data_IF_793689930773
#
_entry.id   IF_793689930773
#
_cell.length_a   1.000
_cell.length_b   1.000
_cell.length_c   1.000
_cell.angle_alpha   90.00
_cell.angle_beta   90.00
_cell.angle_gamma   90.00
#
_symmetry.space_group_name_H-M   'P 1'
#
loop_
_entity.id
_entity.type
_entity.pdbx_description
1 polymer ?
#
# COMPACT_ATOMS: atom_id res chain seq x y z
N UNK A 1 12.25 12.95 40.50
CA UNK A 1 11.74 13.43 38.98
C UNK A 1 11.75 12.63 38.32
N UNK A 2 11.12 12.33 37.27
CA UNK A 2 10.99 10.90 36.19
C UNK A 2 11.65 11.48 35.08
N UNK A 3 12.51 10.67 34.23
CA UNK A 3 12.81 11.15 33.27
C UNK A 3 13.19 11.86 32.16
N UNK A 4 11.36 11.79 31.70
CA UNK A 4 11.04 13.21 30.68
C UNK A 4 11.04 13.72 31.08
N UNK A 5 10.47 13.97 32.68
CA UNK A 5 10.26 15.90 33.49
C UNK A 5 11.51 15.98 33.66
N UNK A 6 12.55 15.51 33.85
CA UNK A 6 14.10 16.42 34.22
C UNK A 6 14.49 16.62 32.53
N UNK A 7 14.06 15.77 31.39
CA UNK A 7 14.85 16.12 30.44
C UNK A 7 13.68 17.48 29.80
N UNK A 8 12.62 17.33 29.67
CA UNK A 8 11.94 18.89 29.85
C UNK A 8 12.41 20.11 30.12
N UNK A 9 12.90 19.92 31.52
CA UNK A 9 13.17 20.84 32.49
C UNK A 9 14.33 21.32 31.76
N UNK A 10 15.73 20.69 31.53
CA UNK A 10 16.89 21.21 31.20
C UNK A 10 16.52 21.53 29.64
N UNK A 11 15.68 20.73 29.04
CA UNK A 11 15.50 21.42 27.36
C UNK A 11 14.76 22.54 27.63
N UNK A 12 13.94 23.15 28.27
CA UNK A 12 13.11 24.24 28.67
C UNK A 12 13.82 25.69 29.30
N UNK A 13 14.69 24.98 29.42
CA UNK A 13 16.00 25.99 30.36
C UNK A 13 16.64 26.37 29.23
N UNK A 14 17.56 25.28 28.65
CA UNK A 14 18.08 25.69 27.30
C UNK A 14 19.82 24.87 27.67
N UNK A 15 19.90 24.35 28.83
CA UNK A 15 21.19 23.48 29.88
C UNK A 15 21.01 22.14 28.82
N UNK A 16 20.66 21.66 27.80
CA UNK A 16 21.22 20.48 26.93
C UNK A 16 22.85 20.52 27.40
N UNK A 17 23.47 21.08 27.43
CA UNK A 17 24.71 21.27 27.49
C UNK A 17 25.38 20.11 28.58
N UNK A 18 24.16 20.49 29.66
CA UNK A 18 24.56 19.97 31.15
C UNK A 18 24.23 18.23 31.37
N UNK A 19 23.52 17.66 30.35
CA UNK A 19 23.25 16.39 30.10
C UNK A 19 24.71 15.70 29.82
N UNK A 20 25.13 15.40 30.43
CA UNK A 20 26.56 13.83 30.39
C UNK A 20 25.85 12.63 30.05
N UNK A 21 26.76 12.36 28.94
CA UNK A 21 26.62 10.51 29.06
C UNK A 21 28.03 10.03 29.79
N UNK A 22 27.53 9.22 31.07
CA UNK A 22 28.71 8.29 30.95
C UNK A 22 28.91 6.84 30.87
N UNK A 23 29.05 6.04 29.84
CA UNK A 23 28.46 4.81 30.12
C UNK A 23 27.14 4.19 29.51
N UNK A 24 26.32 3.75 30.19
CA UNK A 24 24.78 3.49 30.13
C UNK A 24 24.17 4.32 30.74
N UNK A 25 24.53 5.64 31.69
CA UNK A 25 23.63 7.17 32.15
C UNK A 25 24.00 8.10 31.70
N UNK A 26 22.95 8.69 31.73
CA UNK A 26 23.04 9.92 31.91
C UNK A 26 22.87 11.36 33.26
N UNK A 27 23.71 11.90 32.90
CA UNK A 27 23.67 12.63 34.61
C UNK A 27 22.75 14.34 34.28
N UNK A 28 21.95 14.59 34.91
CA UNK A 28 21.46 15.98 34.82
C UNK A 28 22.09 16.75 35.53
N UNK A 29 22.83 17.61 35.18
CA UNK A 29 23.99 18.47 36.23
C UNK A 29 24.51 17.62 37.02
N UNK A 30 24.10 17.79 38.42
CA UNK A 30 24.75 17.26 39.72
C UNK A 30 23.52 16.76 40.52
N UNK A 31 22.60 17.23 40.00
CA UNK A 31 20.85 16.95 40.50
C UNK A 31 20.60 15.44 40.53
N UNK A 32 20.61 14.79 39.35
CA UNK A 32 19.79 13.19 38.47
C UNK A 32 20.73 12.63 37.64
N UNK A 33 20.76 11.56 38.07
CA UNK A 33 21.40 9.95 36.84
C UNK A 33 19.79 9.32 36.47
N UNK A 34 20.24 9.13 35.57
CA UNK A 34 19.57 7.94 35.24
C UNK A 34 19.70 7.35 33.77
N UNK A 35 19.92 5.51 34.21
CA UNK A 35 19.88 4.68 32.91
C UNK A 35 19.55 5.62 31.97
N UNK A 36 20.42 5.20 29.96
CA UNK A 36 20.41 5.86 29.20
C UNK A 36 18.74 4.71 28.86
N UNK A 37 18.91 3.46 28.95
CA UNK A 37 17.56 2.69 28.49
C UNK A 37 16.11 2.99 29.16
N UNK A 38 16.35 3.86 30.13
CA UNK A 38 14.99 3.92 31.02
C UNK A 38 13.63 4.15 30.14
N UNK A 39 12.73 3.81 30.13
CA UNK A 39 11.61 4.37 29.52
C UNK A 39 10.96 5.23 30.22
N UNK A 40 10.59 6.40 29.53
CA UNK A 40 10.23 7.85 29.68
C UNK A 40 8.52 7.51 29.45
N UNK A 41 7.69 8.48 29.69
CA UNK A 41 6.27 8.60 30.04
C UNK A 41 5.62 9.06 28.72
N UNK A 42 6.25 9.35 27.42
CA UNK A 42 5.88 9.49 26.21
C UNK A 42 6.15 7.99 25.92
N UNK A 43 4.34 7.86 25.08
CA UNK A 43 4.31 6.78 24.05
C UNK A 43 4.25 7.19 22.80
N UNK A 44 4.96 6.49 22.25
CA UNK A 44 4.68 6.71 20.73
C UNK A 44 3.29 6.33 19.99
N UNK A 45 3.48 7.22 19.11
CA UNK A 45 1.79 6.70 18.70
C UNK A 45 1.84 4.89 17.95
N UNK A 46 2.97 4.46 17.72
CA UNK A 46 2.86 2.99 17.29
C UNK A 46 3.07 2.36 18.69
N UNK A 47 2.95 2.49 19.63
CA UNK A 47 2.88 2.12 21.19
C UNK A 47 3.34 1.81 21.93
N UNK A 48 5.08 1.99 22.14
CA UNK A 48 5.55 1.86 22.50
C UNK A 48 6.78 3.13 23.31
N UNK A 49 6.88 2.87 24.69
CA UNK A 49 7.83 3.99 25.23
C UNK A 49 8.60 4.56 24.65
N UNK A 50 9.15 5.85 24.83
CA UNK A 50 10.86 6.06 24.18
C UNK A 50 11.81 5.84 25.40
N UNK A 51 13.00 5.71 24.86
CA UNK A 51 13.59 5.97 26.32
C UNK A 51 14.65 7.26 26.45
N UNK A 52 15.30 7.17 27.14
CA UNK A 52 15.73 8.18 27.76
C UNK A 52 16.72 8.78 26.39
N UNK A 53 17.73 7.53 25.95
CA UNK A 53 18.43 7.57 24.74
C UNK A 53 18.09 7.95 23.46
N UNK A 54 16.86 7.52 23.25
CA UNK A 54 16.39 7.94 22.22
C UNK A 54 15.72 9.65 22.02
N UNK A 55 15.54 10.22 22.96
CA UNK A 55 14.89 11.50 23.25
C UNK A 55 15.95 12.55 24.02
N UNK A 56 16.97 11.83 24.08
CA UNK A 56 17.95 12.48 24.42
C UNK A 56 18.90 13.02 22.86
N UNK A 57 18.25 12.08 22.24
CA UNK A 57 19.32 11.80 21.29
C UNK A 57 18.48 12.62 20.11
N UNK A 58 17.02 12.73 20.04
CA UNK A 58 16.30 13.57 19.15
C UNK A 58 16.60 14.88 19.54
N UNK A 59 16.42 15.70 20.69
CA UNK A 59 16.43 16.73 21.25
C UNK A 59 17.52 17.71 20.86
N UNK A 60 18.86 16.81 20.70
CA UNK A 60 20.26 17.26 20.42
C UNK A 60 20.13 17.71 18.41
N UNK A 61 19.16 16.74 18.20
CA UNK A 61 19.01 16.60 16.51
C UNK A 61 17.81 17.12 16.19
N UNK A 62 17.19 18.15 16.85
CA UNK A 62 15.86 18.50 16.40
C UNK A 62 15.89 19.64 15.32
N UNK A 63 17.09 19.68 14.73
CA UNK A 63 17.66 20.86 14.01
C UNK A 63 18.15 20.18 12.50
N UNK A 64 17.74 18.83 12.74
CA UNK A 64 18.18 18.10 11.40
C UNK A 64 17.07 18.25 10.79
N UNK A 65 17.13 17.66 9.31
CA UNK A 65 15.85 17.17 8.54
C UNK A 65 15.56 15.39 9.07
N UNK A 66 14.30 15.40 8.84
CA UNK A 66 14.01 14.49 9.66
C UNK A 66 14.71 13.24 9.18
N UNK A 67 14.93 12.70 7.47
CA UNK A 67 15.29 11.74 6.86
C UNK A 67 17.03 11.49 7.16
N UNK A 68 17.48 12.83 7.40
CA UNK A 68 19.38 12.85 8.09
C UNK A 68 19.21 11.94 9.44
N UNK A 69 17.98 12.90 10.37
CA UNK A 69 18.10 12.57 12.05
C UNK A 69 17.24 10.80 11.87
N UNK A 70 16.62 10.36 10.89
CA UNK A 70 16.18 9.03 10.51
C UNK A 70 17.50 8.08 10.79
N UNK A 71 18.56 8.19 9.97
CA UNK A 71 19.28 7.63 9.72
C UNK A 71 20.38 7.59 10.62
N UNK A 72 21.03 8.81 10.89
CA UNK A 72 21.65 9.08 12.21
C UNK A 72 21.09 7.95 13.61
N UNK A 73 19.86 8.21 14.03
CA UNK A 73 19.35 6.97 14.99
C UNK A 73 19.61 5.66 15.28
N UNK A 74 19.29 5.35 13.70
CA UNK A 74 19.41 4.03 13.11
C UNK A 74 20.74 3.35 13.20
N UNK A 75 22.00 4.21 13.07
CA UNK A 75 23.43 3.88 12.78
C UNK A 75 23.46 3.78 14.49
N UNK A 76 22.88 4.56 15.65
CA UNK A 76 22.84 4.24 17.31
C UNK A 76 22.34 3.12 17.74
N UNK A 77 21.29 2.32 17.07
CA UNK A 77 20.67 1.56 17.20
C UNK A 77 19.60 1.78 18.30
N UNK A 78 19.42 3.11 18.31
CA UNK A 78 17.87 3.63 18.76
C UNK A 78 16.74 4.15 18.30
N UNK A 79 15.44 3.61 19.34
CA UNK A 79 14.33 3.81 18.73
C UNK A 79 14.18 5.48 18.22
N UNK A 80 14.25 5.66 16.68
CA UNK A 80 13.99 6.90 16.02
C UNK A 80 12.74 7.63 16.93
N UNK A 81 12.14 8.57 17.20
CA UNK A 81 11.62 9.63 17.19
C UNK A 81 10.51 9.73 16.00
N UNK A 82 9.22 9.10 15.62
CA UNK A 82 8.53 9.09 14.32
C UNK A 82 8.15 10.53 13.90
N UNK A 83 8.15 10.91 12.84
CA UNK A 83 7.15 11.94 12.15
C UNK A 83 6.23 12.60 12.77
N UNK A 84 5.11 11.92 13.21
CA UNK A 84 3.98 11.93 14.15
C UNK A 84 4.54 12.68 15.34
N UNK A 85 5.18 12.37 15.83
CA UNK A 85 5.57 12.58 16.88
C UNK A 85 6.59 13.60 17.65
N UNK A 86 6.86 13.90 16.47
CA UNK A 86 8.34 15.30 16.24
C UNK A 86 7.08 16.25 16.87
N UNK A 87 6.62 16.96 16.63
CA UNK A 87 6.15 18.26 16.84
C UNK A 87 5.89 18.49 18.11
N UNK A 88 4.87 17.22 18.71
CA UNK A 88 4.17 17.51 19.94
C UNK A 88 5.01 17.07 21.01
N UNK A 89 5.75 16.03 21.03
CA UNK A 89 7.21 15.68 21.44
C UNK A 89 7.77 17.21 21.77
N UNK A 90 8.77 17.78 20.84
CA UNK A 90 9.30 19.38 20.92
C UNK A 90 8.71 20.00 21.51
N UNK A 91 7.50 20.31 21.31
CA UNK A 91 6.93 21.31 22.08
C UNK A 91 6.39 21.01 23.31
N UNK A 92 6.23 19.85 24.05
CA UNK A 92 5.93 19.40 25.23
C UNK A 92 7.89 19.76 25.75
N UNK A 93 8.86 19.31 25.00
CA UNK A 93 9.91 19.18 26.01
C UNK A 93 10.53 21.11 25.87
N UNK A 94 10.60 21.85 25.02
CA UNK A 94 10.28 23.11 24.98
C UNK A 94 9.72 23.92 25.76
N UNK A 95 9.02 23.33 26.68
CA UNK A 95 7.03 23.92 27.49
C UNK A 95 6.56 24.70 27.32
N UNK A 96 6.48 25.05 25.18
CA UNK A 96 5.17 25.35 24.89
C UNK A 96 3.77 24.72 25.46
N UNK A 97 3.80 23.51 25.45
CA UNK A 97 2.58 22.68 25.85
C UNK A 97 2.90 21.89 27.44
N UNK A 98 2.35 22.23 28.35
CA UNK A 98 1.92 21.20 29.83
C UNK A 98 1.74 20.35 29.70
N UNK A 99 1.23 19.53 28.39
CA UNK A 99 0.69 18.29 28.85
C UNK A 99 0.18 17.62 27.16
N UNK A 100 0.34 16.51 27.40
CA UNK A 100 0.01 16.02 26.03
C UNK A 100 -0.50 14.28 26.07
N UNK A 101 -1.79 14.26 24.97
CA UNK A 101 -2.06 12.74 25.68
C UNK A 101 -1.56 11.42 25.27
N UNK A 102 -0.20 11.66 24.82
CA UNK A 102 0.77 10.58 24.95
C UNK A 102 1.73 10.12 26.02
N UNK A 103 1.64 11.95 26.80
CA UNK A 103 2.17 11.30 28.55
C UNK A 103 1.39 10.51 29.60
N UNK A 104 1.81 9.31 29.68
CA UNK A 104 1.26 8.40 30.85
C UNK A 104 1.79 8.27 31.54
N UNK A 105 1.08 8.15 32.82
CA UNK A 105 2.21 8.19 34.40
C UNK A 105 2.87 6.83 34.47
N UNK A 106 4.08 6.65 34.27
CA UNK A 106 5.11 5.49 34.31
C UNK A 106 4.66 5.31 36.03
N UNK A 107 3.76 4.05 36.26
CA UNK A 107 3.48 3.67 37.52
C UNK A 107 4.75 2.57 37.43
N UNK A 108 5.55 2.91 38.68
CA UNK A 108 7.29 2.31 38.95
C UNK A 108 6.98 1.07 39.23
N UNK A 109 7.06 -0.42 38.35
CA UNK A 109 6.73 -1.34 38.95
C UNK A 109 7.83 -1.90 38.96
N UNK A 110 9.13 -2.43 40.00
CA UNK A 110 10.06 -2.34 40.06
C UNK A 110 10.68 -3.94 39.29
N UNK A 111 10.09 -4.71 38.71
CA UNK A 111 10.12 -6.47 38.57
C UNK A 111 9.47 -6.88 37.54
N UNK A 112 10.03 -5.85 36.03
CA UNK A 112 9.83 -6.55 34.73
C UNK A 112 10.99 -6.89 33.80
N UNK A 113 11.72 -7.74 34.23
CA UNK A 113 12.81 -7.86 32.79
C UNK A 113 12.18 -7.38 31.45
N UNK A 114 12.98 -6.83 30.73
CA UNK A 114 12.90 -6.26 29.37
C UNK A 114 12.72 -7.49 28.34
N UNK A 115 11.47 -7.21 27.59
CA UNK A 115 11.56 -8.17 26.08
C UNK A 115 12.85 -7.82 25.37
N UNK A 116 13.56 -8.37 25.33
CA UNK A 116 14.52 -8.14 24.56
C UNK A 116 14.50 -8.79 22.97
N UNK A 117 14.83 -7.94 21.92
CA UNK A 117 14.66 -8.66 20.75
C UNK A 117 15.52 -10.14 21.08
N UNK A 118 14.82 -11.10 20.95
CA UNK A 118 15.28 -12.41 20.49
C UNK A 118 16.28 -12.78 19.64
N UNK A 119 17.04 -13.29 19.37
CA UNK A 119 18.63 -14.29 19.24
C UNK A 119 18.26 -15.56 19.32
N UNK A 120 18.70 -16.36 18.50
CA UNK A 120 18.90 -17.65 18.48
C UNK A 120 19.80 -18.34 19.39
N UNK A 121 19.21 -19.01 20.33
CA UNK A 121 20.32 -20.37 20.71
C UNK A 121 21.70 -20.20 20.80
N UNK A 122 22.28 -20.44 21.99
CA UNK A 122 22.66 -21.23 22.87
C UNK A 122 22.40 -21.84 24.06
N UNK A 123 22.40 -23.13 24.61
CA UNK A 123 21.82 -23.75 25.49
C UNK A 123 22.72 -23.13 26.71
N UNK A 124 22.28 -22.58 27.81
CA UNK A 124 23.04 -22.75 29.10
C UNK A 124 22.78 -23.88 29.85
N UNK A 125 23.85 -24.55 30.18
CA UNK A 125 24.37 -26.04 31.28
C UNK A 125 24.40 -25.20 32.51
N UNK A 126 23.12 -25.44 33.43
CA UNK A 126 23.39 -24.69 35.08
C UNK A 126 24.55 -25.47 35.59
N UNK A 127 25.40 -24.80 36.20
CA UNK A 127 25.85 -24.95 37.68
C UNK A 127 24.99 -24.57 38.91
N UNK A 128 25.19 -25.72 39.62
CA UNK A 128 25.26 -25.28 41.55
C UNK A 128 25.98 -27.03 41.32
N UNK A 129 26.09 -26.23 43.08
CA UNK A 129 27.49 -26.69 43.64
C UNK A 129 27.89 -28.04 43.66
N UNK A 130 28.51 -28.68 44.47
CA UNK A 130 29.32 -29.62 45.70
C UNK A 130 30.80 -30.26 45.83
N UNK A 131 31.58 -29.65 46.75
CA UNK A 131 32.28 -30.50 46.99
C UNK A 131 34.57 -30.15 47.01
N UNK A 132 34.76 -29.22 48.10
CA UNK A 132 35.68 -29.34 48.89
C UNK A 132 36.66 -30.68 48.78
N UNK A 133 37.69 -30.65 48.18
CA UNK A 133 38.94 -31.69 48.66
C UNK A 133 40.14 -30.88 48.14
N UNK A 134 40.94 -30.88 49.22
CA UNK A 134 42.22 -29.87 48.80
C UNK A 134 43.63 -30.76 48.43
N UNK A 135 44.51 -30.34 47.29
CA UNK A 135 45.73 -31.23 47.18
C UNK A 135 46.26 -30.33 45.73
N UNK A 136 47.05 -28.93 46.32
CA UNK A 136 48.36 -28.42 45.25
C UNK A 136 48.68 -28.81 43.99
N UNK A 137 49.37 -27.75 43.79
CA UNK A 137 49.88 -26.83 44.15
C UNK A 137 50.01 -25.63 42.78
N UNK A 138 50.11 -24.24 43.30
CA UNK A 138 50.57 -22.86 42.42
C UNK A 138 51.46 -22.49 42.01
N UNK A 139 51.34 -22.13 40.53
CA UNK A 139 52.08 -21.52 40.37
C UNK A 139 52.11 -20.00 40.18
N UNK A 140 52.41 -19.34 41.13
CA UNK A 140 53.01 -17.76 40.86
C UNK A 140 53.11 -17.14 39.47
N UNK A 141 52.60 -15.62 39.89
CA UNK A 141 53.18 -14.69 39.71
C UNK A 141 53.33 -14.06 37.94
N UNK A 142 53.10 -13.26 37.07
CA UNK A 142 53.66 -12.03 37.23
C UNK A 142 52.39 -10.94 37.01
N UNK A 143 52.25 -9.58 37.62
CA UNK A 143 52.56 -8.35 37.25
C UNK A 143 53.39 -7.84 36.62
N UNK A 144 53.02 -6.84 35.87
CA UNK A 144 53.49 -5.88 35.67
C UNK A 144 52.43 -4.35 34.46
N UNK A 145 52.42 -3.73 35.49
CA UNK A 145 51.74 -2.42 34.95
C UNK A 145 52.01 -0.92 33.88
N UNK A 146 50.97 -0.94 33.44
CA UNK A 146 50.54 0.70 32.80
C UNK A 146 51.57 1.12 31.59
N UNK A 147 51.06 2.14 31.47
CA UNK A 147 50.71 2.50 30.12
C UNK A 147 51.61 3.58 29.50
N UNK A 148 51.53 3.88 27.93
CA UNK A 148 51.60 5.23 27.63
C UNK A 148 50.90 5.61 26.17
N UNK A 149 50.25 6.72 25.70
CA UNK A 149 49.81 7.41 24.29
C UNK A 149 50.82 7.47 23.82
N UNK A 150 50.39 7.61 22.30
CA UNK A 150 51.00 8.09 21.52
C UNK A 150 50.35 8.25 20.32
N UNK A 151 49.95 9.84 19.63
CA UNK A 151 49.17 9.73 18.37
C UNK A 151 50.13 9.83 17.10
N UNK A 152 49.74 9.95 16.25
CA UNK A 152 49.94 10.03 14.38
C UNK A 152 50.48 9.52 13.89
N UNK A 153 50.29 8.93 12.66
CA UNK A 153 50.32 9.33 11.08
C UNK A 153 50.00 8.22 10.52
N UNK A 154 48.81 8.01 9.54
CA UNK A 154 48.77 7.93 8.39
C UNK A 154 47.96 8.68 7.63
N UNK A 155 48.84 9.29 6.71
CA UNK A 155 48.16 10.81 5.57
C UNK A 155 47.49 10.17 4.50
N UNK A 156 46.32 11.03 3.83
CA UNK A 156 45.75 10.86 2.74
C UNK A 156 46.33 10.38 1.68
N UNK A 157 45.78 9.93 0.58
CA UNK A 157 45.45 9.75 -0.83
C UNK A 157 44.16 9.57 -1.89
N UNK A 158 43.95 10.07 -2.44
CA UNK A 158 42.82 10.46 -3.02
C UNK A 158 42.43 9.71 -4.43
N UNK A 159 40.83 9.10 -4.74
CA UNK A 159 40.94 8.63 -5.46
C UNK A 159 39.41 9.04 -6.18
N UNK A 160 39.82 10.21 -7.26
CA UNK A 160 39.25 10.05 -8.33
C UNK A 160 39.40 9.79 -9.65
N UNK A 161 38.69 8.78 -10.70
CA UNK A 161 38.41 8.95 -11.90
C UNK A 161 37.51 8.21 -12.54
N UNK A 162 36.25 8.36 -13.54
CA UNK A 162 35.45 7.62 -14.21
C UNK A 162 36.18 6.69 -15.05
N UNK A 163 35.24 5.57 -15.40
CA UNK A 163 35.47 5.74 -16.86
C UNK A 163 33.81 5.67 -17.55
N UNK A 164 33.94 6.53 -18.65
CA UNK A 164 32.98 6.73 -19.59
C UNK A 164 32.17 5.28 -20.48
N UNK A 165 31.20 5.31 -20.70
CA UNK A 165 31.03 4.56 -22.21
C UNK A 165 31.14 5.34 -23.04
N UNK A 166 31.42 4.38 -24.30
CA UNK A 166 31.23 4.66 -25.99
C UNK A 166 30.28 4.29 -26.24
N UNK A 167 29.51 5.27 -27.07
CA UNK A 167 28.36 4.80 -27.79
C UNK A 167 28.85 4.75 -28.77
N UNK A 168 28.41 3.86 -29.94
CA UNK A 168 28.80 3.24 -31.44
C UNK A 168 27.55 4.09 -32.28
N UNK A 169 27.55 5.40 -32.78
CA UNK A 169 26.53 5.62 -33.96
C UNK A 169 27.00 4.51 -35.41
N UNK A 170 25.70 4.26 -36.45
CA UNK A 170 25.99 4.46 -37.55
C UNK A 170 26.34 5.49 -38.65
N UNK A 171 26.93 5.06 -39.85
CA UNK A 171 27.11 6.04 -40.72
C UNK A 171 28.53 5.81 -41.78
N UNK A 172 28.38 5.45 -42.75
CA UNK A 172 28.68 5.70 -44.13
C UNK A 172 30.06 5.08 -44.58
N UNK A 173 30.60 4.57 -45.54
CA UNK A 173 30.56 4.31 -46.95
C UNK A 173 31.36 3.39 -47.48
N UNK A 174 31.42 3.05 -48.83
CA UNK A 174 30.87 2.53 -49.93
C UNK A 174 32.03 0.82 -50.06
N UNK A 175 31.36 -0.09 -50.59
CA UNK A 175 32.49 -1.42 -51.76
C UNK A 175 32.41 -2.33 -51.77
N UNK A 176 31.25 -2.90 -52.50
CA UNK A 176 31.26 -4.05 -53.02
C UNK A 176 30.67 -4.00 -54.37
N UNK A 177 31.07 -4.08 -54.97
CA UNK A 177 30.29 -4.74 -56.67
C UNK A 177 30.92 -5.89 -56.64
N UNK A 178 30.41 -7.01 -57.06
CA UNK A 178 29.15 -7.53 -58.06
C UNK A 178 29.20 -8.56 -58.63
N UNK A 179 28.16 -9.44 -58.75
CA UNK A 179 27.83 -10.74 -59.70
C UNK A 179 26.59 -11.20 -59.26
N UNK A 180 25.01 -10.82 -59.50
CA UNK A 180 25.04 -11.05 -61.01
C UNK A 180 24.11 -12.08 -61.54
N UNK A 181 23.14 -12.18 -61.54
CA UNK A 181 22.34 -13.07 -62.11
C UNK A 181 20.58 -12.29 -62.17
N UNK A 182 20.23 -11.87 -63.06
CA UNK A 182 19.16 -11.57 -63.77
C UNK A 182 18.18 -12.46 -64.58
N UNK A 183 17.04 -12.42 -65.06
CA UNK A 183 15.81 -13.32 -64.78
C UNK A 183 15.47 -14.45 -65.69
N UNK A 184 14.07 -14.69 -65.87
CA UNK A 184 13.50 -15.40 -66.83
C UNK A 184 13.16 -16.84 -66.14
N UNK A 185 11.79 -17.38 -66.08
CA UNK A 185 10.35 -17.31 -66.69
C UNK A 185 9.09 -17.52 -65.68
N UNK A 186 8.27 -16.79 -66.18
CA UNK A 186 6.49 -17.02 -65.88
C UNK A 186 6.42 -18.28 -65.28
N UNK A 187 5.14 -18.53 -64.95
CA UNK A 187 3.40 -17.74 -65.33
C UNK A 187 2.69 -18.76 -64.19
N UNK A 188 1.61 -17.60 -64.12
CA UNK A 188 0.13 -17.48 -63.98
C UNK A 188 -0.43 -18.68 -63.05
N UNK A 189 -1.45 -17.97 -61.97
CA UNK A 189 -2.64 -18.41 -61.56
C UNK A 189 -3.13 -19.56 -62.42
N UNK A 190 -4.69 -20.20 -61.86
CA UNK A 190 -5.49 -20.04 -61.54
C UNK A 190 -6.60 -20.62 -59.97
N UNK A 191 -7.33 -20.17 -59.54
CA UNK A 191 -8.39 -20.76 -59.54
C UNK A 191 -8.91 -21.59 -58.13
N UNK A 192 -9.75 -20.57 -57.72
CA UNK A 192 -11.38 -21.16 -56.51
C UNK A 192 -11.53 -21.94 -56.67
N UNK A 193 -12.29 -22.88 -55.51
CA UNK A 193 -13.27 -23.97 -55.31
C UNK A 193 -14.18 -23.84 -54.11
N UNK A 194 -15.48 -23.54 -54.11
CA UNK A 194 -15.84 -23.72 -52.91
C UNK A 194 -16.61 -25.38 -52.87
N UNK A 195 -17.17 -25.43 -51.56
CA UNK A 195 -17.85 -26.85 -50.95
C UNK A 195 -17.82 -27.34 -50.01
N UNK A 196 -18.91 -27.56 -49.09
CA UNK A 196 -19.82 -28.08 -48.51
C UNK A 196 -19.29 -29.68 -47.49
N UNK A 197 -19.62 -29.16 -45.98
CA UNK A 197 -20.67 -30.05 -45.52
C UNK A 197 -19.49 -30.86 -44.28
N UNK A 198 -19.47 -31.21 -43.09
CA UNK A 198 -19.94 -31.99 -42.18
C UNK A 198 -18.93 -33.11 -41.91
N UNK A 199 -19.00 -33.10 -40.30
CA UNK A 199 -18.55 -34.20 -39.76
C UNK A 199 -18.06 -33.79 -38.13
N UNK A 200 -18.85 -33.88 -37.06
CA UNK A 200 -18.58 -34.10 -35.76
C UNK A 200 -17.28 -35.01 -35.59
N UNK A 201 -16.49 -35.06 -35.64
CA UNK A 201 -15.46 -36.26 -35.05
C UNK A 201 -14.55 -35.24 -33.84
N UNK A 202 -14.54 -36.28 -32.47
CA UNK A 202 -14.25 -36.68 -31.48
C UNK A 202 -12.83 -36.62 -31.50
N UNK A 203 -12.19 -35.37 -31.68
CA UNK A 203 -10.67 -35.41 -31.19
C UNK A 203 -9.72 -35.79 -30.15
N UNK A 204 -9.69 -37.16 -29.70
CA UNK A 204 -9.23 -37.82 -29.14
C UNK A 204 -7.29 -37.19 -28.69
N UNK A 205 -7.70 -36.69 -27.51
CA UNK A 205 -5.89 -36.37 -27.46
C UNK A 205 -4.71 -37.62 -27.76
N UNK A 206 -3.96 -37.45 -28.42
CA UNK A 206 -2.74 -38.80 -29.19
C UNK A 206 -2.18 -39.51 -27.83
N UNK A 207 -2.26 -40.37 -27.75
CA UNK A 207 -1.53 -41.10 -26.85
C UNK A 207 -0.10 -41.14 -27.24
N UNK A 208 1.20 -40.58 -26.74
CA UNK A 208 2.38 -40.58 -26.67
C UNK A 208 2.60 -41.90 -26.67
N UNK A 209 3.33 -42.51 -28.46
CA UNK A 209 3.98 -43.66 -27.70
C UNK A 209 4.95 -43.50 -28.76
N UNK A 210 6.08 -42.59 -28.54
CA UNK A 210 7.49 -43.30 -28.98
C UNK A 210 8.65 -41.91 -28.39
N UNK A 211 9.46 -42.98 -27.47
CA UNK A 211 10.76 -42.42 -26.57
C UNK A 211 11.88 -41.73 -27.49
N UNK A 212 11.49 -41.02 -28.65
CA UNK A 212 12.36 -40.80 -30.00
C UNK A 212 12.61 -39.12 -29.64
N UNK A 213 13.73 -38.44 -29.21
CA UNK A 213 13.68 -36.89 -28.86
C UNK A 213 13.33 -36.16 -30.23
N UNK A 214 13.11 -36.93 -31.59
CA UNK A 214 11.90 -36.56 -32.43
C UNK A 214 10.76 -35.60 -32.48
N UNK A 215 10.24 -36.70 -31.31
CA UNK A 215 8.93 -35.53 -31.34
C UNK A 215 8.40 -34.79 -30.61
N UNK A 216 9.14 -34.48 -30.29
CA UNK A 216 9.95 -33.16 -29.39
C UNK A 216 10.17 -31.92 -30.22
N UNK A 217 11.05 -32.09 -30.86
CA UNK A 217 11.91 -31.13 -32.05
C UNK A 217 10.47 -31.39 -32.87
N UNK A 218 9.81 -31.75 -33.13
CA UNK A 218 8.72 -31.62 -34.21
C UNK A 218 7.72 -30.43 -33.56
N UNK A 219 7.20 -30.67 -32.25
CA UNK A 219 6.75 -29.73 -31.52
C UNK A 219 6.72 -28.57 -31.44
N UNK A 220 8.11 -28.35 -31.11
CA UNK A 220 8.97 -27.11 -31.25
C UNK A 220 9.07 -26.51 -32.68
N UNK A 221 9.41 -26.98 -33.20
CA UNK A 221 9.48 -26.49 -34.99
C UNK A 221 8.01 -25.99 -35.48
N UNK A 222 6.82 -26.82 -35.18
CA UNK A 222 5.29 -26.57 -35.17
C UNK A 222 5.57 -25.19 -34.28
N UNK A 223 5.77 -24.78 -33.24
CA UNK A 223 5.71 -23.62 -32.56
C UNK A 223 6.56 -22.44 -32.21
N UNK A 224 7.74 -23.14 -33.12
CA UNK A 224 8.71 -21.97 -33.58
C UNK A 224 8.18 -20.70 -34.73
N UNK A 225 8.59 -19.55 -34.37
CA UNK A 225 8.01 -18.54 -35.48
C UNK A 225 9.47 -18.00 -35.83
N UNK A 226 10.06 -17.51 -37.32
CA UNK A 226 11.14 -16.72 -37.65
C UNK A 226 11.25 -15.61 -37.35
N UNK A 227 11.38 -14.64 -36.57
CA UNK A 227 11.23 -13.44 -36.77
C UNK A 227 12.18 -12.73 -37.87
N UNK A 228 11.41 -12.58 -38.71
CA UNK A 228 12.35 -12.08 -39.71
C UNK A 228 12.47 -10.45 -40.08
N UNK A 229 11.81 -9.00 -38.93
CA UNK A 229 12.68 -8.24 -38.89
C UNK A 229 12.25 -7.49 -37.77
N UNK A 230 12.54 -6.50 -37.35
CA UNK A 230 12.45 -5.59 -36.13
C UNK A 230 10.88 -5.15 -35.97
N UNK A 231 10.17 -4.86 -36.61
CA UNK A 231 9.10 -4.22 -36.63
C UNK A 231 7.68 -5.57 -37.04
N UNK A 232 7.98 -6.52 -37.26
CA UNK A 232 7.45 -7.66 -37.29
C UNK A 232 7.31 -8.26 -35.76
N UNK A 233 8.06 -7.66 -34.45
CA UNK A 233 7.34 -7.54 -33.32
C UNK A 233 6.39 -7.18 -32.68
N UNK A 234 6.62 -5.77 -32.99
CA UNK A 234 5.05 -4.20 -32.74
C UNK A 234 4.14 -4.54 -33.93
N UNK A 235 3.51 -5.77 -34.82
CA UNK A 235 2.67 -5.87 -35.35
C UNK A 235 1.92 -6.97 -35.18
N UNK A 236 0.83 -6.61 -34.01
CA UNK A 236 -0.39 -7.40 -33.68
C UNK A 236 -1.38 -7.79 -34.75
N UNK A 237 -1.19 -8.78 -35.79
CA UNK A 237 -1.82 -8.57 -37.35
C UNK A 237 -3.04 -8.91 -37.26
N UNK A 238 -3.57 -9.11 -35.52
CA UNK A 238 -5.21 -9.09 -35.95
C UNK A 238 -5.70 -7.72 -34.76
N UNK A 239 -5.17 -7.07 -34.24
CA UNK A 239 -5.79 -5.97 -33.29
C UNK A 239 -4.92 -5.07 -33.96
N UNK A 240 -5.40 -4.07 -34.37
CA UNK A 240 -5.16 -2.48 -34.61
C UNK A 240 -6.22 -1.55 -33.43
N UNK A 241 -5.56 -0.80 -33.12
CA UNK A 241 -5.63 -0.28 -31.92
C UNK A 241 -5.96 1.28 -32.99
N UNK A 242 -6.07 1.64 -34.28
CA UNK A 242 -6.74 2.40 -34.83
C UNK A 242 -8.17 2.52 -34.44
N UNK A 243 -9.02 1.56 -34.80
CA UNK A 243 -10.27 2.17 -34.26
C UNK A 243 -10.63 2.39 -33.02
N UNK A 244 -10.24 2.31 -32.00
CA UNK A 244 -10.46 2.87 -30.70
C UNK A 244 -9.74 4.36 -30.83
N UNK A 245 -8.82 4.50 -31.65
CA UNK A 245 -8.30 6.05 -31.46
C UNK A 245 -9.57 6.82 -32.67
N UNK A 246 -10.00 6.34 -33.75
CA UNK A 246 -10.63 6.97 -34.08
C UNK A 246 -11.70 7.08 -33.65
N UNK A 247 -12.24 6.43 -32.78
CA UNK A 247 -13.71 6.30 -32.19
C UNK A 247 -13.18 7.18 -31.31
N UNK A 248 -12.20 7.55 -30.11
CA UNK A 248 -11.91 8.58 -29.02
C UNK A 248 -12.36 9.73 -29.24
N UNK A 249 -10.95 10.09 -30.36
CA UNK A 249 -11.65 11.09 -31.50
C UNK A 249 -12.68 11.83 -31.59
N UNK A 250 -13.06 11.14 -32.50
CA UNK A 250 -15.04 11.14 -32.49
C UNK A 250 -16.01 11.65 -31.63
N UNK A 251 -15.67 10.52 -30.42
CA UNK A 251 -16.06 10.91 -29.30
C UNK A 251 -15.92 12.19 -28.72
N UNK A 252 -14.87 12.73 -28.68
CA UNK A 252 -14.21 13.97 -28.29
C UNK A 252 -14.45 15.44 -28.93
N UNK A 253 -14.77 14.98 -30.56
CA UNK A 253 -15.41 15.98 -31.13
C UNK A 253 -16.72 16.07 -31.14
N UNK A 254 -17.43 15.32 -30.69
CA UNK A 254 -19.24 15.43 -30.37
C UNK A 254 -19.16 15.71 -29.32
N UNK A 255 -18.59 15.85 -28.14
CA UNK A 255 -18.54 16.33 -26.50
C UNK A 255 -18.20 17.95 -26.93
N UNK A 256 -17.55 18.13 -27.46
CA UNK A 256 -16.97 19.63 -28.27
C UNK A 256 -17.99 20.38 -28.74
N UNK A 257 -18.85 19.64 -29.63
CA UNK A 257 -19.84 20.05 -30.77
C UNK A 257 -21.31 20.21 -29.25
N UNK A 258 -21.28 19.00 -28.59
CA UNK A 258 -22.65 19.31 -27.38
C UNK A 258 -22.49 20.55 -26.80
N UNK A 259 -21.11 20.59 -26.01
CA UNK A 259 -20.91 21.80 -25.28
C UNK A 259 -21.38 23.16 -26.10
N UNK A 260 -20.89 22.81 -27.52
CA UNK A 260 -21.38 24.54 -28.06
C UNK A 260 -22.93 24.50 -28.34
N UNK A 261 -23.51 23.66 -28.43
CA UNK A 261 -25.04 23.91 -28.37
C UNK A 261 -25.89 23.85 -27.16
N UNK A 262 -25.25 23.38 -26.22
CA UNK A 262 -25.56 24.25 -24.53
C UNK A 262 -26.05 25.81 -24.56
N UNK A 263 -25.34 26.45 -25.26
CA UNK A 263 -25.80 28.23 -25.15
C UNK A 263 -26.93 28.61 -25.75
N UNK A 264 -27.38 27.53 -27.02
CA UNK A 264 -28.29 28.08 -27.76
C UNK A 264 -29.87 26.72 -27.66
N UNK A 265 -30.91 27.42 -26.76
CA UNK A 265 -32.22 27.15 -26.83
C UNK A 265 -32.91 26.99 -25.52
N UNK A 266 -32.94 27.87 -24.90
CA UNK A 266 -34.43 27.68 -23.93
C UNK A 266 -35.40 28.34 -24.75
N UNK A 267 -36.20 27.37 -25.46
CA UNK A 267 -38.06 28.03 -26.28
C UNK A 267 -38.86 26.23 -26.14
N UNK A 268 -39.22 26.35 -25.64
CA UNK A 268 -41.09 26.04 -25.72
C UNK A 268 -41.55 24.39 -26.14
N UNK A 269 -42.29 23.73 -25.41
CA UNK A 269 -43.41 23.27 -25.96
C UNK A 269 -43.33 21.69 -26.82
N UNK A 270 -44.02 20.75 -25.97
CA UNK A 270 -45.08 19.87 -25.80
C UNK A 270 -45.13 18.41 -27.14
N UNK A 271 -44.95 17.49 -26.93
CA UNK A 271 -46.05 16.29 -26.80
C UNK A 271 -45.99 15.32 -28.30
N UNK A 272 -45.51 14.62 -28.70
CA UNK A 272 -46.05 13.46 -29.33
C UNK A 272 -45.59 12.20 -29.15
N UNK A 273 -46.54 11.14 -29.33
CA UNK A 273 -46.31 9.79 -29.21
C UNK A 273 -46.21 9.31 -30.87
N UNK A 274 -45.55 7.99 -30.78
CA UNK A 274 -46.11 6.79 -32.02
C UNK A 274 -44.64 6.17 -32.05
N UNK A 275 -45.20 4.88 -32.15
CA UNK A 275 -44.58 3.19 -31.85
C UNK A 275 -44.42 2.56 -33.29
N UNK A 276 -42.92 2.25 -33.20
CA UNK A 276 -42.89 1.27 -34.20
C UNK A 276 -41.46 0.52 -33.84
N UNK A 277 -41.68 -1.20 -33.55
CA UNK A 277 -40.16 -2.20 -33.49
C UNK A 277 -40.10 -2.64 -34.82
N UNK A 278 -39.73 -3.45 -35.26
CA UNK A 278 -38.38 -4.19 -34.43
C UNK A 278 -36.97 -4.54 -34.59
N UNK A 279 -35.91 -4.58 -34.85
CA UNK A 279 -34.72 -5.86 -34.19
C UNK A 279 -33.49 -5.27 -34.39
N UNK A 280 -32.95 -6.10 -33.60
CA UNK A 280 -31.51 -6.48 -33.05
C UNK A 280 -29.90 -5.34 -33.02
N UNK A 281 -30.33 -4.96 -31.67
CA UNK A 281 -29.70 -4.53 -31.17
C UNK A 281 -28.21 -5.64 -30.03
N UNK A 282 -27.38 -5.95 -30.70
CA UNK A 282 -26.51 -6.69 -30.28
C UNK A 282 -25.26 -6.13 -29.43
N UNK A 283 -25.90 -4.99 -28.22
CA UNK A 283 -25.32 -4.20 -27.65
C UNK A 283 -25.12 -5.16 -25.77
N UNK A 284 -24.08 -4.43 -26.05
CA UNK A 284 -23.24 -5.08 -24.38
C UNK A 284 -24.29 -4.16 -23.45
N UNK A 285 -25.81 -4.72 -22.72
CA UNK A 285 -26.02 -4.06 -21.42
C UNK A 285 -25.19 -3.96 -20.48
N UNK A 286 -24.71 -3.14 -19.93
CA UNK A 286 -24.38 -2.65 -18.80
C UNK A 286 -25.83 -2.53 -17.96
N UNK A 287 -25.93 -3.54 -18.00
CA UNK A 287 -27.38 -3.55 -16.68
C UNK A 287 -27.06 -2.83 -15.41
N UNK A 288 -28.00 -1.68 -15.78
CA UNK A 288 -28.20 -0.84 -14.96
C UNK A 288 -29.37 -1.61 -14.22
N UNK A 289 -29.42 -1.83 -13.03
CA UNK A 289 -30.36 -2.44 -12.05
C UNK A 289 -32.18 -2.12 -12.34
N UNK A 290 -32.39 -3.27 -12.80
CA UNK A 290 -33.58 -2.74 -13.64
C UNK A 290 -34.64 -2.71 -12.21
N UNK A 291 -35.42 -1.69 -12.07
CA UNK A 291 -36.83 -1.28 -11.21
C UNK A 291 -36.68 -2.08 -9.98
N UNK A 292 -36.64 -1.63 -8.61
CA UNK A 292 -37.01 -1.84 -7.40
C UNK A 292 -36.13 -0.72 -6.58
N UNK A 293 -37.25 0.49 -6.46
CA UNK A 293 -37.28 1.57 -5.02
C UNK A 293 -35.23 2.40 -4.98
N UNK A 294 -35.39 3.61 -5.38
CA UNK A 294 -35.17 4.55 -4.47
C UNK A 294 -33.72 4.83 -4.15
N UNK A 295 -33.00 3.86 -4.80
CA UNK A 295 -31.16 4.20 -4.11
C UNK A 295 -30.83 5.19 -5.09
N UNK A 296 -30.46 6.63 -5.46
CA UNK A 296 -30.35 7.44 -6.59
C UNK A 296 -29.72 7.13 -7.47
N UNK A 297 -30.23 7.50 -8.85
CA UNK A 297 -29.49 6.84 -9.89
C UNK A 297 -28.31 7.53 -10.30
N UNK A 298 -27.52 6.17 -10.19
CA UNK A 298 -25.73 6.80 -10.36
C UNK A 298 -25.08 5.55 -9.89
N UNK A 299 -23.78 5.58 -10.41
CA UNK A 299 -22.58 4.43 -9.42
C UNK A 299 -22.67 4.53 -8.25
N UNK A 300 -23.22 3.43 -7.29
CA UNK A 300 -22.99 3.07 -5.78
C UNK A 300 -21.88 3.94 -5.52
N UNK A 301 -21.77 4.24 -4.38
CA UNK A 301 -20.26 4.80 -3.48
C UNK A 301 -20.28 4.13 -2.19
N UNK A 302 -18.71 3.82 -1.87
CA UNK A 302 -17.94 3.37 -1.10
C UNK A 302 -17.65 4.30 -0.09
N UNK A 303 -17.55 4.85 1.05
CA UNK A 303 -16.46 5.28 1.76
C UNK A 303 -15.72 5.01 2.21
N UNK A 304 -14.25 5.53 2.22
CA UNK A 304 -13.01 5.06 3.49
C UNK A 304 -12.44 5.50 4.17
N UNK A 305 -11.61 5.82 5.10
CA UNK A 305 -11.18 6.52 5.92
C UNK A 305 -9.88 7.55 4.93
N UNK A 306 -10.37 8.42 5.45
CA UNK A 306 -8.81 9.46 4.97
C UNK A 306 -7.46 9.66 5.84
N UNK A 307 -7.81 8.92 7.35
CA UNK A 307 -6.56 8.54 7.98
C UNK A 307 -5.69 7.62 7.37
N UNK A 308 -4.40 8.01 7.73
CA UNK A 308 -3.33 7.61 6.79
C UNK A 308 -3.10 6.27 7.62
N UNK A 309 -3.35 5.75 9.10
CA UNK A 309 -3.23 4.94 10.04
C UNK A 309 -4.08 3.59 10.22
N UNK A 310 -5.17 4.07 9.50
CA UNK A 310 -6.02 2.69 9.23
C UNK A 310 -5.81 1.63 7.98
N UNK A 311 -6.46 0.32 7.89
CA UNK A 311 -6.13 -0.82 7.08
C UNK A 311 -6.24 -0.45 5.89
N UNK A 312 -7.55 -0.05 5.50
CA UNK A 312 -8.00 0.43 4.08
C UNK A 312 -8.48 1.79 4.08
N UNK A 313 -7.84 2.52 2.59
CA UNK A 313 -7.92 3.54 2.63
C UNK A 313 -7.90 3.65 1.03
N UNK A 314 -8.07 4.84 0.73
CA UNK A 314 -8.01 5.16 -0.85
C UNK A 314 -7.09 4.56 -1.94
N UNK A 315 -6.29 4.43 -1.06
CA UNK A 315 -4.46 4.11 -1.62
C UNK A 315 -4.46 2.44 -2.49
N UNK A 316 -5.24 1.88 -1.39
CA UNK A 316 -5.32 0.23 -1.37
C UNK A 316 -6.33 -0.44 -1.30
N UNK A 317 -7.80 0.47 -1.35
CA UNK A 317 -8.77 -0.42 -1.25
C UNK A 317 -9.19 -1.22 -2.62
N UNK A 318 -8.59 -0.95 -4.06
CA UNK A 318 -8.98 -1.70 -5.19
C UNK A 318 -8.70 -3.24 -5.05
N UNK A 319 -7.29 -2.69 -5.15
CA UNK A 319 -6.38 -4.72 -4.56
C UNK A 319 -6.75 -5.37 -3.65
N UNK A 320 -7.36 -5.08 -2.71
CA UNK A 320 -8.06 -5.62 -1.64
C UNK A 320 -9.91 -5.76 -2.13
N UNK A 321 -10.34 -4.91 -2.68
CA UNK A 321 -11.98 -5.25 -2.85
C UNK A 321 -12.04 -6.22 -4.08
N UNK A 322 -10.98 -6.19 -5.42
CA UNK A 322 -11.18 -6.28 -6.37
C UNK A 322 -10.32 -7.85 -6.68
N UNK A 323 -9.05 -7.80 -6.09
CA UNK A 323 -8.39 -9.31 -6.38
C UNK A 323 -7.84 -9.57 -4.48
N UNK A 324 -8.64 -9.08 -3.98
CA UNK A 324 -8.21 -9.75 -2.46
C UNK A 324 -7.47 -9.74 -2.36
N UNK A 325 -6.34 -8.80 -2.41
CA UNK A 325 -4.88 -8.64 -1.93
C UNK A 325 -4.72 -7.84 -0.29
N UNK A 326 -4.76 -7.79 0.82
CA UNK A 326 -3.90 -6.59 1.28
C UNK A 326 -2.69 -5.93 0.98
N UNK A 327 -2.58 -4.71 0.97
CA UNK A 327 -1.31 -3.92 0.74
C UNK A 327 -1.28 -3.27 1.36
N UNK A 328 -0.57 -2.75 2.50
CA UNK A 328 -0.53 -1.84 3.65
C UNK A 328 -0.48 -0.38 3.08
N UNK A 329 -1.09 0.54 3.29
CA UNK A 329 -0.75 1.95 3.44
C UNK A 329 0.32 2.79 2.38
N UNK A 330 1.07 2.57 3.83
CA UNK A 330 2.71 2.99 3.36
C UNK A 330 3.15 2.42 2.68
N UNK A 331 2.95 1.20 1.92
CA UNK A 331 3.71 1.02 0.38
C UNK A 331 3.08 0.75 -0.45
N UNK A 332 1.50 1.12 -0.43
CA UNK A 332 1.57 2.39 -1.88
C UNK A 332 1.89 3.64 -1.94
N UNK A 333 1.55 3.72 -0.90
CA UNK A 333 2.31 6.10 -0.76
C UNK A 333 3.82 5.91 -1.20
N UNK A 334 4.36 4.69 -0.64
CA UNK A 334 5.67 4.67 -1.23
C UNK A 334 5.99 4.41 -2.82
N UNK A 335 5.22 3.66 -3.23
CA UNK A 335 5.16 3.30 -4.91
C UNK A 335 5.00 4.39 -5.70
N UNK A 336 3.81 4.98 -5.24
CA UNK A 336 3.22 6.03 -5.77
C UNK A 336 4.26 7.63 -6.03
N UNK A 337 4.63 7.21 -4.82
CA UNK A 337 6.13 8.38 -4.82
C UNK A 337 7.42 8.33 -5.43
N UNK A 338 7.09 7.09 -5.90
CA UNK A 338 8.58 6.68 -6.78
C UNK A 338 7.75 7.16 -8.00
N UNK A 339 7.04 6.46 -8.37
CA UNK A 339 6.69 6.84 -9.75
C UNK A 339 5.89 8.01 -9.96
N UNK A 340 6.02 9.37 -9.04
CA UNK A 340 5.43 10.70 -9.21
C UNK A 340 3.94 10.60 -9.42
N UNK A 341 3.32 9.74 -8.92
CA UNK A 341 1.92 9.60 -9.16
C UNK A 341 1.26 10.46 -7.52
N UNK A 342 -0.14 11.26 -8.01
CA UNK A 342 -0.58 11.84 -6.62
C UNK A 342 -1.86 11.04 -6.05
N UNK A 343 -2.02 11.29 -4.91
CA UNK A 343 -3.57 10.50 -4.36
C UNK A 343 -4.51 11.19 -5.37
N UNK A 344 -5.44 9.90 -5.71
CA UNK A 344 -6.46 9.60 -6.59
C UNK A 344 -8.06 9.98 -5.31
N UNK A 345 -8.62 11.40 -5.98
CA UNK A 345 -9.38 12.32 -5.41
C UNK A 345 -10.86 10.35 -5.40
N UNK A 346 -11.11 9.78 -6.28
CA UNK A 346 -11.94 8.77 -6.54
C UNK A 346 -11.47 7.60 -7.18
N UNK A 347 -11.42 6.69 -6.36
CA UNK A 347 -11.32 5.12 -7.38
C UNK A 347 -12.28 4.14 -7.76
N UNK A 348 -12.34 3.76 -8.98
CA UNK A 348 -13.42 2.75 -9.49
C UNK A 348 -13.16 1.64 -8.83
N UNK A 349 -13.59 0.75 -8.14
CA UNK A 349 -13.55 -0.55 -8.07
C UNK A 349 -14.50 -1.84 -8.87
N UNK A 350 -14.41 -2.32 -9.20
CA UNK A 350 -15.34 -3.90 -10.16
C UNK A 350 -15.89 -5.14 -9.25
N UNK A 351 -17.09 -4.89 -9.06
CA UNK A 351 -17.18 -6.67 -8.72
C UNK A 351 -17.69 -7.26 -9.63
N UNK A 352 -17.17 -8.21 -9.95
CA UNK A 352 -17.82 -9.89 -11.10
C UNK A 352 -18.94 -10.54 -10.32
N UNK A 353 -20.18 -10.90 -10.10
CA UNK A 353 -21.09 -11.72 -9.36
C UNK A 353 -20.85 -12.82 -10.47
N UNK A 354 -20.98 -13.68 -9.65
CA UNK A 354 -20.28 -15.43 -9.95
C UNK A 354 -21.97 -15.28 -10.51
N UNK A 355 -23.08 -15.39 -10.13
CA UNK A 355 -24.38 -15.61 -9.94
C UNK A 355 -25.03 -15.25 -11.64
N UNK A 356 -24.63 -13.75 -12.39
CA UNK A 356 -24.99 -13.52 -13.18
C UNK A 356 -24.31 -12.86 -13.84
N UNK A 357 -22.78 -13.36 -14.58
CA UNK A 357 -22.14 -12.50 -15.11
C UNK A 357 -22.01 -10.82 -15.11
N UNK A 358 -23.01 -10.33 -14.43
CA UNK A 358 -22.80 -9.03 -13.99
C UNK A 358 -21.55 -8.29 -13.43
N UNK A 359 -20.78 -7.03 -13.96
CA UNK A 359 -20.19 -6.63 -13.20
C UNK A 359 -20.83 -5.10 -13.14
N UNK A 360 -20.48 -4.83 -11.41
CA UNK A 360 -21.31 -3.65 -10.87
C UNK A 360 -20.09 -2.73 -10.53
N UNK A 361 -19.74 -1.68 -10.88
CA UNK A 361 -18.61 -0.72 -10.27
C UNK A 361 -19.27 -0.03 -9.37
N UNK A 362 -18.57 0.31 -8.14
CA UNK A 362 -18.46 1.50 -7.39
C UNK A 362 -17.30 2.66 -7.26
N UNK A 363 -17.75 3.65 -6.84
CA UNK A 363 -17.08 4.73 -7.05
C UNK A 363 -16.43 4.25 -5.19
N UNK A 364 -15.07 4.42 -5.10
CA UNK A 364 -14.52 4.97 -3.76
C UNK A 364 -13.90 6.53 -3.21
N UNK A 365 -14.76 6.85 -2.36
CA UNK A 365 -13.90 8.37 -2.22
C UNK A 365 -14.03 8.38 -0.81
N UNK A 366 -13.17 9.27 0.00
CA UNK A 366 -12.44 9.61 1.22
C UNK A 366 -12.62 11.09 1.59
N UNK A 367 -13.21 11.53 1.22
CA UNK A 367 -13.56 12.81 1.63
C UNK A 367 -14.52 13.25 1.26
N UNK A 368 -16.04 13.13 2.25
CA UNK A 368 -17.02 12.88 2.82
C UNK A 368 -17.68 14.06 2.35
N UNK A 369 -16.58 15.26 2.46
CA UNK A 369 -17.12 16.92 2.14
C UNK A 369 -16.94 17.11 0.93
N UNK A 370 -16.72 16.32 -0.08
CA UNK A 370 -16.51 16.22 -1.47
C UNK A 370 -18.03 16.13 -1.88
N UNK A 371 -18.63 15.46 -1.30
CA UNK A 371 -20.19 14.83 -1.82
C UNK A 371 -21.07 15.86 -1.53
N UNK A 372 -22.03 15.93 -2.70
CA UNK A 372 -22.95 16.87 -2.96
C UNK A 372 -24.53 15.93 -2.14
N UNK A 373 -25.16 16.62 -1.67
CA UNK A 373 -26.20 16.55 -1.61
C UNK A 373 -26.89 15.14 -1.97
N UNK A 374 -27.58 15.10 -2.78
CA UNK A 374 -27.69 14.38 -4.06
C UNK A 374 -26.92 12.62 -3.87
N UNK A 375 -25.56 12.84 -3.88
CA UNK A 375 -24.66 11.71 -3.48
C UNK A 375 -25.13 10.93 -2.46
N UNK A 376 -25.20 11.41 -1.18
CA UNK A 376 -25.26 10.55 -0.07
C UNK A 376 -26.63 9.59 -0.33
N UNK A 377 -27.32 9.49 -1.20
CA UNK A 377 -28.45 8.44 -1.64
C UNK A 377 -27.73 7.05 -2.44
N UNK A 378 -26.35 7.44 -2.75
CA UNK A 378 -25.68 6.53 -3.66
C UNK A 378 -24.83 5.96 -2.14
N UNK A 379 -24.44 6.51 -1.26
CA UNK A 379 -23.37 5.60 -0.48
C UNK A 379 -24.16 4.94 -0.16
N UNK A 380 -24.00 3.22 -0.30
CA UNK A 380 -23.87 2.06 -0.40
C UNK A 380 -23.23 1.34 1.00
N UNK A 381 -22.05 1.62 1.47
CA UNK A 381 -21.00 1.54 2.23
C UNK A 381 -19.95 2.43 3.22
N UNK A 382 -19.55 2.10 3.89
CA UNK A 382 -18.73 2.91 4.89
C UNK A 382 -17.26 2.18 5.68
N UNK A 383 -16.68 2.33 5.31
CA UNK A 383 -15.58 1.37 6.22
C UNK A 383 -15.18 3.24 7.31
N UNK A 384 -15.57 2.55 8.31
CA UNK A 384 -15.32 3.05 9.56
C UNK A 384 -14.12 3.01 10.13
N UNK A 385 -13.67 3.87 11.05
CA UNK A 385 -11.75 4.43 11.80
C UNK A 385 -12.67 3.88 13.45
N UNK A 386 -13.92 3.86 14.26
CA UNK A 386 -13.94 3.62 15.48
C UNK A 386 -14.12 4.93 16.08
N UNK A 387 -14.42 5.97 15.13
CA UNK A 387 -14.50 7.26 16.08
C UNK A 387 -15.37 7.82 15.79
N UNK A 388 -16.18 8.12 16.73
CA UNK A 388 -17.16 9.27 16.85
C UNK A 388 -17.06 10.48 15.53
N UNK A 389 -15.94 11.01 16.06
CA UNK A 389 -16.08 12.37 15.12
C UNK A 389 -16.06 12.31 13.67
N UNK A 390 -15.60 11.10 13.01
CA UNK A 390 -15.59 10.33 12.09
C UNK A 390 -16.78 11.19 11.85
N UNK A 391 -17.81 10.87 11.42
CA UNK A 391 -19.52 10.82 11.30
C UNK A 391 -19.41 12.77 11.48
N UNK A 392 -18.63 13.34 11.61
CA UNK A 392 -18.92 14.98 11.77
C UNK A 392 -19.30 15.38 10.70
N UNK A 393 -20.29 16.18 10.87
CA UNK A 393 -20.64 16.94 9.63
C UNK A 393 -21.58 16.17 8.48
N UNK A 394 -21.81 14.98 8.78
CA UNK A 394 -22.67 14.19 7.85
C UNK A 394 -24.02 14.47 8.27
N UNK A 395 -25.01 14.11 6.46
CA UNK A 395 -26.08 14.51 6.33
C UNK A 395 -27.45 13.62 7.51
N UNK A 396 -26.95 13.11 8.23
CA UNK A 396 -27.46 12.06 9.39
C UNK A 396 -27.53 12.57 10.78
N UNK A 397 -28.53 12.26 11.85
CA UNK A 397 -28.87 12.89 13.22
C UNK A 397 -27.74 11.93 13.83
N UNK A 398 -28.03 10.32 13.99
CA UNK A 398 -26.68 9.79 14.46
C UNK A 398 -26.53 8.38 13.62
N UNK A 399 -25.95 7.81 14.65
CA UNK A 399 -25.11 6.43 13.80
C UNK A 399 -26.11 5.59 14.04
N UNK A 400 -27.12 6.03 14.42
CA UNK A 400 -28.37 4.53 13.98
C UNK A 400 -29.16 4.89 12.55
N UNK A 401 -29.42 6.01 12.46
CA UNK A 401 -29.77 6.57 11.04
C UNK A 401 -28.55 6.13 9.87
N UNK A 402 -27.09 6.71 10.21
CA UNK A 402 -26.09 6.00 9.37
C UNK A 402 -26.60 4.65 9.04
N UNK A 403 -26.03 3.94 10.32
CA UNK A 403 -26.12 2.09 9.82
C UNK A 403 -27.34 1.57 9.22
N UNK A 404 -28.27 2.19 9.72
CA UNK A 404 -29.66 1.64 9.01
C UNK A 404 -29.75 1.99 7.20
N UNK A 405 -29.30 3.30 6.79
CA UNK A 405 -29.18 3.63 5.26
C UNK A 405 -27.53 2.82 4.64
N UNK A 406 -26.56 2.55 5.01
CA UNK A 406 -25.66 2.96 5.07
C UNK A 406 -24.87 1.59 5.73
N UNK A 407 -24.29 0.75 4.92
CA UNK A 407 -23.47 -0.47 5.50
C UNK A 407 -22.39 -0.32 6.08
N UNK A 408 -21.75 -0.09 7.35
CA UNK A 408 -20.66 -0.09 8.37
C UNK A 408 -19.74 -1.30 7.93
N UNK A 409 -18.67 -1.38 7.84
CA UNK A 409 -17.57 -2.15 7.89
C UNK A 409 -16.11 -1.75 8.85
N UNK A 410 -15.42 -2.09 9.89
CA UNK A 410 -14.57 -2.00 10.34
C UNK A 410 -13.56 -3.01 10.03
N UNK A 411 -12.60 -2.93 9.64
CA UNK A 411 -11.38 -3.74 9.75
C UNK A 411 -10.15 -3.50 10.04
N UNK A 412 -9.69 -4.44 11.08
CA UNK A 412 -8.98 -5.00 12.08
C UNK A 412 -7.90 -5.89 11.69
N UNK A 413 -6.63 -6.15 12.39
CA UNK A 413 -5.84 -7.49 12.63
C UNK A 413 -6.84 -8.63 13.43
N UNK A 414 -6.75 -9.65 13.42
CA UNK A 414 -7.17 -10.58 14.00
C UNK A 414 -6.55 -10.91 15.40
N UNK A 415 -5.38 -10.58 15.54
CA UNK A 415 -4.51 -10.32 16.77
C UNK A 415 -4.46 -9.00 17.57
N UNK A 416 -5.83 -7.84 16.93
CA UNK A 416 -5.78 -6.54 17.72
C UNK A 416 -6.58 -6.90 18.54
N UNK A 417 -6.65 -6.51 20.21
CA UNK A 417 -7.13 -6.42 21.03
C UNK A 417 -8.56 -6.04 21.14
N UNK A 418 -9.69 -6.79 22.09
CA UNK A 418 -10.68 -6.50 21.72
C UNK A 418 -11.47 -5.49 22.11
N UNK A 419 -10.57 -4.62 22.74
CA UNK A 419 -10.84 -2.98 22.63
C UNK A 419 -10.87 -2.50 21.89
N UNK A 420 -9.78 -2.60 20.80
CA UNK A 420 -10.06 -2.22 19.70
C UNK A 420 -11.22 -2.02 18.99
N UNK A 421 -12.43 -2.93 19.11
CA UNK A 421 -13.87 -2.54 18.63
C UNK A 421 -14.87 -1.97 19.18
N UNK A 422 -14.06 -1.84 20.65
CA UNK A 422 -14.88 -1.83 21.93
C UNK A 422 -16.11 -0.61 21.48
N UNK A 423 -15.89 0.48 20.84
CA UNK A 423 -16.72 1.63 20.38
C UNK A 423 -17.61 1.28 19.23
N UNK A 424 -16.91 -0.16 18.46
CA UNK A 424 -17.97 -0.15 17.59
C UNK A 424 -18.76 -0.78 17.35
N UNK A 425 -18.76 -1.71 18.37
CA UNK A 425 -19.84 -3.13 18.61
C UNK A 425 -20.96 -2.08 19.15
N UNK A 426 -20.98 -1.02 19.64
CA UNK A 426 -21.99 -0.75 19.87
C UNK A 426 -23.24 0.05 18.89
N UNK A 427 -22.32 0.21 17.66
CA UNK A 427 -22.32 0.81 16.59
C UNK A 427 -23.26 -1.19 15.40
N UNK A 428 -24.45 -0.82 14.46
CA UNK A 428 -24.52 -1.70 13.62
C UNK A 428 -23.75 -2.14 12.41
N UNK A 429 -22.53 -2.17 12.86
CA UNK A 429 -21.08 -1.97 11.82
C UNK A 429 -20.64 -3.51 11.83
N UNK A 430 -20.28 -4.23 10.61
CA UNK A 430 -19.40 -5.48 10.39
C UNK A 430 -18.17 -5.48 10.35
N UNK A 431 -17.58 -6.35 11.73
CA UNK A 431 -16.45 -6.41 12.08
C UNK A 431 -15.88 -7.06 10.89
N UNK A 432 -14.39 -7.05 10.11
CA UNK A 432 -13.64 -7.47 8.93
C UNK A 432 -11.96 -7.61 9.37
N UNK A 433 -11.63 -9.08 10.12
CA UNK A 433 -10.48 -9.69 10.52
C UNK A 433 -10.12 -10.07 9.28
N UNK A 434 -8.36 -9.26 9.59
CA UNK A 434 -7.51 -9.37 8.50
C UNK A 434 -6.31 -10.09 8.91
N UNK A 435 -5.48 -11.18 8.60
CA UNK A 435 -3.91 -11.82 9.35
C UNK A 435 -2.86 -10.14 8.99
N UNK A 436 -1.93 -10.47 10.21
CA UNK A 436 -0.67 -9.40 10.01
C UNK A 436 -0.07 -10.54 8.47
N UNK A 437 0.48 -12.01 9.10
CA UNK A 437 1.22 -12.57 7.68
C UNK A 437 0.34 -13.73 6.95
N UNK A 438 -1.24 -14.10 7.25
CA UNK A 438 -1.51 -14.90 6.12
C UNK A 438 -2.03 -14.16 5.03
N UNK A 439 -1.49 -14.05 3.66
CA UNK A 439 -1.95 -12.85 2.96
C UNK A 439 -2.79 -13.54 2.05
N UNK A 440 -3.05 -15.39 1.93
CA UNK A 440 -3.71 -15.86 1.63
C UNK A 440 -5.48 -15.81 2.26
N UNK A 441 -5.49 -15.04 3.38
CA UNK A 441 -6.58 -14.74 3.95
C UNK A 441 -7.67 -13.71 3.30
N UNK A 442 -6.63 -12.78 2.62
CA UNK A 442 -7.18 -11.64 2.60
C UNK A 442 -8.35 -11.77 1.49
N UNK A 443 -8.70 -12.75 0.24
CA UNK A 443 -9.73 -13.23 -0.38
C UNK A 443 -11.02 -13.05 0.14
N UNK A 444 -10.69 -13.89 1.56
CA UNK A 444 -11.75 -14.54 2.12
C UNK A 444 -12.60 -13.65 3.03
N UNK A 445 -11.72 -12.35 3.45
CA UNK A 445 -12.16 -10.80 4.12
C UNK A 445 -13.03 -10.35 3.19
N UNK A 446 -12.20 -10.04 1.67
CA UNK A 446 -12.72 -9.22 0.80
C UNK A 446 -14.20 -9.79 0.63
N UNK A 447 -14.60 -11.05 0.06
CA UNK A 447 -15.43 -11.86 -0.18
C UNK A 447 -16.59 -11.38 0.95
N UNK A 448 -15.99 -11.65 2.20
CA UNK A 448 -17.33 -11.25 3.15
C UNK A 448 -17.94 -10.16 3.39
N UNK A 449 -16.95 -8.63 2.61
CA UNK A 449 -17.27 -7.84 2.64
C UNK A 449 -18.70 -7.68 1.44
N UNK A 450 -18.36 -8.31 0.58
CA UNK A 450 -19.04 -8.61 -0.46
C UNK A 450 -20.10 -8.96 -0.39
N UNK A 451 -19.75 -10.15 0.19
CA UNK A 451 -21.44 -10.99 0.61
C UNK A 451 -22.56 -10.21 1.81
N UNK A 452 -21.66 -9.49 2.69
CA UNK A 452 -23.25 -8.40 3.48
C UNK A 452 -23.35 -6.94 3.04
N UNK A 453 -22.39 -6.95 1.82
CA UNK A 453 -22.98 -5.32 0.92
C UNK A 453 -23.82 -5.77 -0.12
N UNK A 454 -23.57 -6.92 -1.14
CA UNK A 454 -24.86 -7.76 -1.83
C UNK A 454 -25.99 -7.52 -0.96
N UNK A 455 -25.52 -8.73 -0.16
CA UNK A 455 -27.01 -8.72 1.13
C UNK A 455 -27.96 -7.53 1.33
N UNK A 456 -27.24 -6.28 2.06
CA UNK A 456 -27.47 -5.31 2.23
C UNK A 456 -28.19 -4.34 1.39
N UNK A 457 -27.37 -3.92 -0.21
CA UNK A 457 -28.08 -3.44 -1.15
C UNK A 457 -29.32 -4.28 -1.62
N UNK A 458 -29.11 -5.69 -1.68
CA UNK A 458 -30.82 -6.58 -1.83
C UNK A 458 -31.61 -6.39 -1.29
N UNK A 459 -31.96 -6.09 -0.21
CA UNK A 459 -32.94 -5.91 1.38
C UNK A 459 -33.23 -4.86 0.62
N UNK A 460 -32.46 -4.00 0.79
CA UNK A 460 -33.03 -1.94 0.37
C UNK A 460 -33.66 -1.88 -0.75
N UNK A 461 -33.53 -3.07 -2.06
CA UNK A 461 -34.30 -2.49 -3.26
C UNK A 461 -35.40 -3.09 -3.09
N UNK A 462 -35.81 -4.18 -2.14
CA UNK A 462 -36.92 -4.72 -1.98
C UNK A 462 -38.06 -4.19 -1.18
N UNK A 463 -37.35 -2.97 0.01
CA UNK A 463 -38.57 -2.39 0.45
C UNK A 463 -38.73 -0.92 -0.22
#
# INVERSE_FOLDING_TARGET
MDPLSALRDYTSRGDLQKIVRMGDEFFFGDEYSFPCNSPTSFRSKQGSLYTLDSLVHYVNNAHLKHTDYMQNARLLKLQPVTFTDRKPLLDYLQGKISSHDSIEPVSINPNFPNPGFANPSFASVSDQPLGYDPSAPEKTLNSNFTPSLNLNSIAEAPISLNPSFPGLNYGNDPGAQNYGFDPSVTVDEPASANGLVGEEGNKKKPRILDGTGAGYINLIRTMERPLKDRETLLECRHRDFHTILLNSSKREEEKVRRDGVLVKSRGDDRNYSEDFGPRDSKYISVLRPSKGSKVGEGVPIILVPSAFQTLITIYNVKEFLEDGVFIPTDVKVKAMTDVKQTKPECVTVQKKFSRDRVVAAYEVRDKPSALKAEDWDRVVAVFVLGKEWQFKDWPFKDHVEIFNKIIGFYMRFEDDSVESAKTVKQWNVKIISISKNKRHQDRAAALEVWDRLEEFVRSRSHS
#
